data_IF_748325628789
#
_entry.id   IF_748325628789
#
_cell.length_a   1.000
_cell.length_b   1.000
_cell.length_c   1.000
_cell.angle_alpha   90.00
_cell.angle_beta   90.00
_cell.angle_gamma   90.00
#
_symmetry.space_group_name_H-M   'P 1'
#
loop_
_entity.id
_entity.type
_entity.pdbx_description
1 polymer ?
#
# COMPACT_ATOMS: atom_id res chain seq x y z
N UNK A 1 -12.17 -24.30 39.82
CA UNK A 1 -10.53 -24.71 39.84
C UNK A 1 -10.38 -25.33 38.71
N UNK A 2 -10.56 -24.62 37.34
CA UNK A 2 -10.30 -25.26 35.95
C UNK A 2 -10.14 -24.51 34.92
N UNK A 3 -9.65 -23.33 35.54
CA UNK A 3 -8.77 -22.37 34.17
C UNK A 3 -7.63 -22.61 33.95
N UNK A 4 -6.53 -23.09 34.98
CA UNK A 4 -5.27 -23.23 34.77
C UNK A 4 -4.55 -24.29 34.13
N UNK A 5 -5.59 -25.39 32.99
CA UNK A 5 -5.26 -26.39 32.56
C UNK A 5 -4.84 -26.15 30.97
N UNK A 6 -5.59 -25.02 30.33
CA UNK A 6 -5.26 -24.20 28.97
C UNK A 6 -3.91 -23.70 28.83
N UNK A 7 -2.84 -24.17 29.15
CA UNK A 7 -1.40 -23.70 28.89
C UNK A 7 -1.86 -23.42 27.40
N UNK A 8 -1.30 -22.38 26.25
CA UNK A 8 -1.05 -21.94 25.33
C UNK A 8 -0.26 -23.04 24.81
N UNK A 9 -0.78 -24.43 23.79
CA UNK A 9 0.11 -24.82 23.30
C UNK A 9 1.33 -24.08 22.38
N UNK A 10 2.36 -23.88 23.01
CA UNK A 10 3.18 -22.99 22.44
C UNK A 10 3.09 -21.66 21.75
N UNK A 11 2.85 -21.02 22.48
CA UNK A 11 2.62 -19.30 21.77
C UNK A 11 3.71 -19.06 21.20
N UNK A 12 3.95 -18.05 20.27
CA UNK A 12 4.49 -17.34 20.05
C UNK A 12 5.21 -15.95 20.63
N UNK A 13 6.15 -15.43 20.97
CA UNK A 13 6.02 -14.04 21.74
C UNK A 13 5.88 -13.51 20.51
N UNK A 14 5.78 -12.11 20.64
CA UNK A 14 5.76 -11.40 19.41
C UNK A 14 7.51 -10.38 19.94
N UNK A 15 8.37 -10.23 18.61
CA UNK A 15 9.70 -10.02 18.88
C UNK A 15 9.48 -8.94 18.97
N UNK A 16 10.47 -8.35 19.86
CA UNK A 16 11.01 -7.41 20.65
C UNK A 16 11.57 -6.76 19.69
N UNK A 17 10.62 -5.72 18.70
CA UNK A 17 11.28 -4.98 17.26
C UNK A 17 10.33 -3.50 17.59
N UNK A 18 11.50 -2.51 17.89
CA UNK A 18 10.92 -0.95 18.20
C UNK A 18 10.65 -0.26 16.80
N UNK A 19 9.01 0.21 16.49
CA UNK A 19 8.86 0.33 15.83
C UNK A 19 9.67 1.35 15.07
N UNK A 20 10.50 2.54 15.73
CA UNK A 20 11.28 3.32 15.52
C UNK A 20 12.44 3.17 15.29
N UNK A 21 13.38 3.25 14.03
CA UNK A 21 14.95 3.28 13.59
C UNK A 21 15.34 3.75 14.06
N UNK A 22 15.59 5.01 14.28
CA UNK A 22 16.25 5.95 14.48
C UNK A 22 15.27 7.44 15.31
N UNK A 23 16.43 7.85 15.84
CA UNK A 23 15.80 9.55 16.25
C UNK A 23 16.83 9.93 15.95
N UNK A 24 16.52 11.50 14.95
CA UNK A 24 16.92 12.42 14.60
C UNK A 24 16.58 13.70 15.52
N UNK A 25 17.15 13.98 16.68
CA UNK A 25 17.08 14.68 17.23
C UNK A 25 15.07 14.66 17.83
N UNK A 26 14.19 15.55 17.84
CA UNK A 26 12.96 15.25 17.50
C UNK A 26 11.90 14.50 16.74
N UNK A 27 12.86 14.00 15.68
CA UNK A 27 12.45 13.41 14.76
C UNK A 27 12.83 11.81 14.52
N UNK A 28 11.43 11.53 15.26
CA UNK A 28 11.73 9.89 15.08
C UNK A 28 11.14 8.97 13.81
N UNK A 29 12.56 8.20 12.95
CA UNK A 29 11.97 8.07 11.68
C UNK A 29 11.70 6.37 12.25
N UNK A 30 9.94 5.60 11.55
CA UNK A 30 9.51 4.66 12.21
C UNK A 30 9.48 3.78 10.42
N UNK A 31 9.94 2.41 11.08
CA UNK A 31 9.40 1.21 10.05
C UNK A 31 8.33 1.80 8.79
N UNK A 32 6.99 1.81 9.15
CA UNK A 32 6.09 2.04 8.54
C UNK A 32 6.58 3.31 7.45
N UNK A 33 7.14 4.78 8.06
CA UNK A 33 7.53 5.82 7.17
C UNK A 33 8.98 5.00 5.91
N UNK A 34 9.58 4.51 6.10
CA UNK A 34 10.59 3.61 5.23
C UNK A 34 9.81 2.40 4.15
N UNK A 35 9.12 1.88 5.03
CA UNK A 35 8.20 0.73 4.13
C UNK A 35 7.31 1.70 3.14
N UNK A 36 7.01 2.92 3.46
CA UNK A 36 6.05 3.82 2.08
C UNK A 36 7.18 3.93 0.77
N UNK A 37 8.19 4.62 1.91
CA UNK A 37 9.35 5.19 0.52
C UNK A 37 9.97 3.83 -0.02
N UNK A 38 10.33 3.25 0.45
CA UNK A 38 10.60 1.88 -0.32
C UNK A 38 10.01 1.09 -1.30
N UNK A 39 8.57 1.37 -0.86
CA UNK A 39 6.89 0.79 -1.93
C UNK A 39 7.08 1.78 -2.73
N UNK A 40 7.39 3.24 -2.65
CA UNK A 40 7.41 4.29 -3.76
C UNK A 40 8.05 3.89 -4.73
N UNK A 41 9.26 4.09 -4.10
CA UNK A 41 11.23 4.13 -4.89
C UNK A 41 10.59 2.63 -5.98
N UNK A 42 10.05 1.41 -5.50
CA UNK A 42 10.03 0.30 -6.53
C UNK A 42 8.54 0.67 -7.61
N UNK A 43 7.72 1.20 -7.31
CA UNK A 43 6.45 1.03 -8.18
C UNK A 43 6.79 1.79 -9.08
N UNK A 44 7.87 2.88 -8.46
CA UNK A 44 8.03 4.27 -10.08
C UNK A 44 8.88 3.41 -10.91
N UNK A 45 10.12 2.63 -9.93
CA UNK A 45 11.28 2.28 -10.90
C UNK A 45 10.74 0.90 -11.46
N UNK A 46 9.97 0.00 -11.07
CA UNK A 46 9.31 -1.02 -11.70
C UNK A 46 8.31 -0.47 -13.30
N UNK A 47 7.57 0.93 -12.68
CA UNK A 47 6.84 1.20 -13.95
C UNK A 47 7.90 1.65 -15.01
N UNK A 48 8.82 2.34 -14.60
CA UNK A 48 9.71 2.84 -15.61
C UNK A 48 10.77 1.23 -16.16
N UNK A 49 10.86 0.52 -15.94
CA UNK A 49 11.22 -0.70 -16.20
C UNK A 49 10.32 -1.48 -17.12
N UNK A 50 9.00 -1.62 -16.84
CA UNK A 50 7.50 -2.02 -17.90
C UNK A 50 7.85 -1.14 -18.92
N UNK A 51 7.55 0.35 -18.65
CA UNK A 51 7.56 1.19 -20.04
C UNK A 51 8.80 1.31 -21.08
N UNK A 52 9.93 0.88 -20.40
CA UNK A 52 11.38 0.95 -21.51
C UNK A 52 11.37 -0.06 -21.89
N UNK A 53 10.50 -1.64 -21.72
CA UNK A 53 11.06 -2.57 -22.20
C UNK A 53 9.48 -2.55 -23.57
N UNK A 54 10.01 -2.57 -24.57
CA UNK A 54 9.60 -2.09 -25.63
C UNK A 54 8.77 -3.51 -26.02
N UNK A 55 9.13 -4.91 -25.59
CA UNK A 55 8.67 -6.55 -26.03
C UNK A 55 7.24 -6.62 -25.12
N UNK A 56 7.14 -5.74 -24.19
CA UNK A 56 5.72 -5.84 -23.09
C UNK A 56 4.52 -5.04 -24.10
N UNK A 57 4.77 -4.02 -24.86
CA UNK A 57 3.73 -3.48 -25.34
C UNK A 57 3.45 -3.44 -27.44
N UNK A 58 2.04 -2.90 -27.78
CA UNK A 58 2.06 -2.74 -28.87
C UNK A 58 2.91 -2.73 -29.88
N UNK A 59 3.16 -3.23 -30.63
CA UNK A 59 4.24 -2.77 -32.12
C UNK A 59 5.85 -2.11 -31.62
N UNK A 60 5.76 -2.79 -30.34
CA UNK A 60 7.31 -2.15 -30.11
C UNK A 60 7.32 -0.97 -29.37
N UNK A 61 6.33 0.17 -29.52
CA UNK A 61 6.34 1.46 -29.37
C UNK A 61 5.85 1.37 -27.50
N UNK A 62 6.60 2.63 -27.07
CA UNK A 62 6.33 2.84 -25.59
C UNK A 62 5.32 3.55 -25.55
N UNK A 63 4.36 3.03 -24.59
CA UNK A 63 3.16 4.29 -24.30
C UNK A 63 2.90 5.03 -23.53
N UNK A 64 4.16 6.01 -22.68
CA UNK A 64 4.61 7.12 -22.45
C UNK A 64 6.47 6.79 -22.87
N UNK A 65 6.73 8.54 -22.04
CA UNK A 65 7.89 8.64 -21.78
C UNK A 65 8.06 8.18 -20.26
N UNK A 66 9.50 7.59 -20.35
CA UNK A 66 9.38 7.53 -19.14
C UNK A 66 9.87 8.46 -17.59
N UNK A 67 9.74 10.08 -18.04
CA UNK A 67 9.97 11.01 -17.39
C UNK A 67 8.41 11.16 -17.09
N UNK A 68 7.71 11.01 -17.44
CA UNK A 68 6.26 11.18 -17.56
C UNK A 68 6.45 10.44 -16.42
N UNK A 69 7.12 9.49 -15.73
CA UNK A 69 6.35 8.49 -14.23
C UNK A 69 7.35 9.40 -13.33
N UNK A 70 8.51 9.77 -13.75
CA UNK A 70 8.94 11.15 -12.81
C UNK A 70 8.17 11.92 -12.14
N UNK A 71 7.24 12.85 -13.15
CA UNK A 71 6.24 13.63 -12.85
C UNK A 71 4.99 13.18 -12.13
N UNK A 72 4.47 12.14 -12.49
CA UNK A 72 3.84 11.09 -12.06
C UNK A 72 3.84 10.76 -10.76
N UNK A 73 4.59 10.78 -10.29
CA UNK A 73 5.12 10.52 -8.52
C UNK A 73 4.42 11.33 -7.50
N UNK A 74 4.66 12.91 -8.47
CA UNK A 74 4.01 13.93 -7.55
C UNK A 74 2.97 14.14 -7.44
N UNK A 75 1.84 13.89 -8.74
CA UNK A 75 0.79 13.91 -8.70
C UNK A 75 0.06 12.50 -8.20
N UNK A 76 0.50 11.80 -8.16
CA UNK A 76 0.29 10.56 -7.10
C UNK A 76 0.29 11.02 -5.80
N UNK A 77 1.95 11.62 -5.49
CA UNK A 77 1.61 12.22 -3.86
C UNK A 77 0.55 12.80 -3.47
N UNK A 78 0.16 13.99 -4.15
CA UNK A 78 -0.99 15.29 -4.50
C UNK A 78 -2.28 14.47 -4.20
N UNK A 79 -2.42 13.40 -5.07
CA UNK A 79 -4.16 12.50 -5.77
C UNK A 79 -4.03 12.29 -3.67
N UNK A 80 -3.19 10.85 -3.34
CA UNK A 80 -3.39 10.96 -2.00
C UNK A 80 -3.47 11.59 -0.70
N UNK A 81 -2.46 12.54 -0.65
CA UNK A 81 -2.80 13.68 0.48
C UNK A 81 -3.69 14.33 0.52
N UNK A 82 -3.86 15.00 -0.59
CA UNK A 82 -5.60 15.80 -0.48
C UNK A 82 -7.01 14.71 -0.43
N UNK A 83 -6.78 13.78 -1.50
CA UNK A 83 -8.02 12.64 -1.34
C UNK A 83 -8.15 12.37 0.21
N UNK A 84 -6.98 11.62 0.82
CA UNK A 84 -6.76 11.80 1.63
C UNK A 84 -7.57 12.26 3.04
N UNK A 85 -6.99 13.43 2.65
CA UNK A 85 -7.54 14.63 4.07
C UNK A 85 -8.76 14.99 3.85
N UNK A 86 -9.49 15.17 2.32
CA UNK A 86 -10.55 15.59 2.12
C UNK A 86 -11.43 14.76 2.59
N UNK A 87 -11.17 13.26 2.06
CA UNK A 87 -12.02 12.11 2.51
C UNK A 87 -12.13 12.20 4.08
N UNK A 88 -11.04 12.59 4.77
CA UNK A 88 -11.46 12.58 6.30
C UNK A 88 -12.44 13.28 6.62
N UNK A 89 -12.10 14.96 6.59
CA UNK A 89 -13.07 15.68 6.52
C UNK A 89 -14.41 15.89 6.80
N UNK A 90 -14.46 15.04 5.12
CA UNK A 90 -16.56 14.50 4.78
C UNK A 90 -16.74 14.03 5.87
N UNK A 91 -16.08 12.40 5.84
CA UNK A 91 -16.78 11.64 6.34
C UNK A 91 -16.44 10.90 7.73
N UNK A 92 -15.30 11.93 8.29
CA UNK A 92 -14.98 11.30 10.11
C UNK A 92 -15.44 12.31 10.98
N UNK A 93 -15.13 13.65 10.47
CA UNK A 93 -14.78 15.03 11.68
C UNK A 93 -15.39 16.35 11.06
N UNK A 94 -16.06 16.06 10.17
CA UNK A 94 -16.82 17.39 9.58
C UNK A 94 -16.92 18.81 10.45
N UNK A 95 -17.59 18.78 11.42
CA UNK A 95 -17.97 20.01 12.66
C UNK A 95 -16.86 20.22 12.99
N UNK A 96 -15.12 19.82 13.21
CA UNK A 96 -14.44 20.58 13.72
C UNK A 96 -13.60 21.09 12.47
N UNK A 97 -13.95 20.92 11.26
CA UNK A 97 -13.32 21.75 10.42
C UNK A 97 -14.18 22.85 9.51
N UNK A 98 -15.30 22.72 10.13
CA UNK A 98 -15.91 23.80 9.99
C UNK A 98 -16.03 25.11 10.88
N UNK A 99 -15.69 24.92 11.93
CA UNK A 99 -15.15 25.81 13.51
C UNK A 99 -13.94 25.98 13.52
N UNK A 100 -12.99 25.20 12.32
CA UNK A 100 -11.55 25.25 12.57
C UNK A 100 -11.10 24.99 11.29
N UNK A 101 -11.14 25.88 10.02
CA UNK A 101 -10.96 25.37 8.87
C UNK A 101 -9.46 25.29 8.37
N UNK A 102 -8.83 25.90 9.29
CA UNK A 102 -7.07 25.97 9.10
C UNK A 102 -6.43 24.54 9.08
N UNK A 103 -7.08 23.70 10.14
CA UNK A 103 -6.81 22.58 10.72
C UNK A 103 -6.63 21.62 9.69
N UNK A 104 -7.50 21.58 8.24
CA UNK A 104 -7.29 20.94 7.05
C UNK A 104 -5.64 20.64 6.55
N UNK A 105 -4.67 21.87 7.09
CA UNK A 105 -3.43 21.60 6.38
C UNK A 105 -2.31 20.90 7.23
N UNK A 106 -3.28 20.86 8.60
CA UNK A 106 -2.12 19.86 9.95
C UNK A 106 -2.56 18.78 9.61
N UNK A 107 -1.83 18.04 8.59
CA UNK A 107 -1.63 16.40 7.75
C UNK A 107 -0.98 15.30 9.36
N UNK A 108 0.32 16.17 9.90
CA UNK A 108 0.84 15.80 11.05
C UNK A 108 0.58 15.11 12.56
N UNK A 109 -1.36 16.11 12.41
CA UNK A 109 -2.12 15.63 13.65
C UNK A 109 -2.61 14.23 13.39
N UNK A 110 -2.46 13.46 11.94
CA UNK A 110 -2.92 12.31 11.50
C UNK A 110 -4.27 13.25 10.72
N UNK A 111 -5.39 12.08 10.65
CA UNK A 111 -6.10 12.28 10.10
C UNK A 111 -6.84 11.91 8.48
N UNK A 112 -6.27 10.70 7.95
CA UNK A 112 -6.26 10.49 6.46
C UNK A 112 -7.36 9.79 6.08
N UNK A 113 -7.92 9.59 5.50
CA UNK A 113 -9.10 8.37 4.95
C UNK A 113 -8.06 7.71 3.82
N UNK A 114 -8.24 6.23 3.87
CA UNK A 114 -7.58 5.18 3.12
C UNK A 114 -8.66 5.14 1.61
N UNK A 115 -9.96 5.78 1.69
CA UNK A 115 -11.24 5.69 0.67
C UNK A 115 -10.92 6.73 0.21
N UNK A 116 -10.74 8.23 0.31
CA UNK A 116 -10.96 9.31 0.24
C UNK A 116 -8.82 9.32 -0.68
N UNK A 117 -8.05 9.09 -0.06
CA UNK A 117 -6.20 9.03 -1.05
C UNK A 117 -6.47 7.53 -1.59
N UNK A 118 -7.64 6.71 -1.84
CA UNK A 118 -7.66 6.05 -2.92
C UNK A 118 -8.28 6.39 -4.18
N UNK A 119 -9.43 7.37 -4.07
CA UNK A 119 -10.47 7.91 -4.79
C UNK A 119 -8.97 9.29 -5.47
N UNK A 120 -8.69 9.61 -4.78
CA UNK A 120 -7.50 11.05 -4.88
C UNK A 120 -6.14 10.41 -5.81
N UNK A 121 -5.98 8.92 -6.02
CA UNK A 121 -5.43 8.83 -6.69
C UNK A 121 -5.51 8.56 -7.65
N UNK A 122 -6.61 7.77 -8.11
CA UNK A 122 -7.42 7.19 -9.29
C UNK A 122 -7.86 8.86 -9.96
N UNK A 123 -8.05 9.60 -9.45
CA UNK A 123 -8.53 10.81 -10.17
C UNK A 123 -7.18 11.46 -10.59
N UNK A 124 -5.78 11.47 -9.77
CA UNK A 124 -4.54 11.81 -10.02
C UNK A 124 -3.60 10.99 -11.25
N UNK A 125 -4.42 9.93 -11.21
CA UNK A 125 -3.69 9.33 -12.30
C UNK A 125 -4.71 9.66 -13.77
N UNK A 126 -6.09 9.71 -13.37
CA UNK A 126 -7.30 10.05 -14.99
C UNK A 126 -6.59 11.48 -15.24
N UNK A 127 -6.24 12.68 -14.13
CA UNK A 127 -6.08 14.22 -14.87
C UNK A 127 -4.80 13.79 -15.76
N UNK A 128 -3.60 13.64 -14.91
CA UNK A 128 -2.52 13.51 -15.47
C UNK A 128 -2.67 12.47 -16.80
N UNK A 129 -3.15 11.43 -17.19
CA UNK A 129 -2.92 10.72 -18.43
C UNK A 129 -3.61 11.58 -19.61
N UNK A 130 -5.02 12.36 -18.89
CA UNK A 130 -5.36 13.38 -19.98
C UNK A 130 -4.34 14.35 -20.58
N UNK A 131 -3.86 14.96 -19.55
CA UNK A 131 -2.86 16.00 -19.82
C UNK A 131 -1.83 15.41 -20.60
N UNK A 132 -1.49 14.65 -20.65
CA UNK A 132 -0.38 14.10 -20.75
C UNK A 132 -0.69 12.95 -22.34
N UNK A 133 -1.82 12.85 -22.68
CA UNK A 133 -2.37 12.25 -23.54
C UNK A 133 -1.83 10.94 -23.80
N UNK A 134 -1.58 10.05 -22.72
CA UNK A 134 -0.86 8.82 -22.14
C UNK A 134 -2.49 8.08 -21.87
N UNK A 135 -3.06 6.76 -22.72
CA UNK A 135 -4.25 5.57 -23.00
C UNK A 135 -4.12 5.67 -20.77
N UNK A 136 -5.03 6.25 -20.21
CA UNK A 136 -5.43 5.75 -19.07
C UNK A 136 -5.48 5.02 -18.70
N UNK A 137 -6.23 3.92 -19.18
CA UNK A 137 -5.65 2.15 -19.06
C UNK A 137 -4.44 1.83 -18.65
N UNK A 138 -3.59 2.11 -19.48
CA UNK A 138 -2.29 1.92 -19.57
C UNK A 138 -1.47 2.19 -18.63
N UNK A 139 -1.75 3.70 -18.01
CA UNK A 139 -1.06 4.11 -16.86
C UNK A 139 -1.29 3.35 -15.14
N UNK A 140 -3.13 2.55 -15.66
CA UNK A 140 -3.42 1.65 -14.60
C UNK A 140 -2.71 0.88 -14.65
N UNK A 141 -2.63 -0.37 -15.89
CA UNK A 141 -2.05 -1.18 -15.61
C UNK A 141 -0.59 -1.86 -15.51
N UNK A 142 0.15 0.31 -15.52
CA UNK A 142 1.40 0.30 -15.05
C UNK A 142 1.44 0.04 -13.62
N UNK A 143 1.11 1.38 -13.17
CA UNK A 143 1.16 1.16 -11.94
C UNK A 143 0.53 0.24 -11.18
N UNK A 144 -0.47 -0.38 -11.07
CA UNK A 144 -0.64 -1.94 -10.66
C UNK A 144 0.15 -2.85 -10.51
N UNK A 145 0.35 -3.08 -11.76
CA UNK A 145 1.69 -3.88 -11.70
C UNK A 145 2.59 -3.40 -10.50
N UNK A 146 3.39 -2.37 -9.85
CA UNK A 146 4.04 -2.64 -8.69
C UNK A 146 3.27 -2.41 -7.43
N UNK A 147 2.35 -1.43 -7.19
CA UNK A 147 1.79 -1.85 -5.84
C UNK A 147 1.41 -2.69 -5.10
N UNK A 148 1.43 -3.92 -5.58
CA UNK A 148 1.71 -5.19 -4.57
C UNK A 148 2.75 -4.81 -3.25
N UNK A 149 4.12 -5.04 -4.32
CA UNK A 149 5.18 -4.65 -3.43
C UNK A 149 5.01 -3.23 -2.01
N UNK A 150 4.49 -2.29 -2.52
CA UNK A 150 4.30 -1.52 -1.64
C UNK A 150 3.22 -1.71 -0.74
N UNK A 151 2.16 -2.35 -0.50
CA UNK A 151 1.29 -3.09 -0.14
C UNK A 151 1.72 -3.69 0.91
N UNK A 152 2.97 -4.74 0.98
CA UNK A 152 3.12 -6.24 1.28
C UNK A 152 4.14 -5.24 2.44
N UNK A 153 5.09 -4.42 1.76
CA UNK A 153 6.21 -3.71 2.99
C UNK A 153 5.24 -3.14 3.90
N UNK A 154 4.13 -2.34 3.61
CA UNK A 154 3.31 -1.63 4.62
C UNK A 154 2.68 -2.44 5.89
N UNK A 155 2.38 -3.80 4.94
CA UNK A 155 1.92 -4.58 5.83
C UNK A 155 2.55 -5.30 7.32
N UNK A 156 4.06 -5.67 6.24
CA UNK A 156 5.31 -6.03 7.55
C UNK A 156 5.58 -4.42 8.30
N UNK A 157 5.37 -3.45 7.80
CA UNK A 157 5.39 -2.37 8.90
C UNK A 157 3.99 -2.47 10.12
N UNK A 158 3.31 -2.62 9.97
CA UNK A 158 1.87 -3.11 10.66
C UNK A 158 2.25 -4.56 11.56
N UNK A 159 2.82 -6.23 11.35
CA UNK A 159 3.38 -6.65 12.09
C UNK A 159 3.89 -5.77 13.08
N UNK A 160 5.28 -5.31 12.70
CA UNK A 160 6.26 -4.40 13.38
C UNK A 160 5.78 -3.62 14.74
N UNK A 161 4.84 -2.91 13.91
CA UNK A 161 3.81 -1.76 14.93
C UNK A 161 2.43 -2.28 15.84
N UNK A 162 3.16 -3.78 15.76
CA UNK A 162 2.17 -4.53 16.63
C UNK A 162 0.35 -3.84 16.47
N UNK A 163 0.16 -3.53 15.03
CA UNK A 163 -1.34 -3.00 14.70
C UNK A 163 -2.09 -4.21 13.66
N UNK A 164 -3.43 -4.21 13.69
CA UNK A 164 -3.83 -4.47 12.94
C UNK A 164 -4.36 -5.92 13.14
N UNK A 165 -3.59 -6.90 14.03
CA UNK A 165 -3.43 -8.37 13.65
C UNK A 165 -5.10 -8.84 13.52
N UNK A 166 -4.71 -10.17 13.64
CA UNK A 166 -6.30 -10.95 12.96
C UNK A 166 -6.99 -11.65 14.77
N UNK A 167 -8.08 -12.63 13.99
CA UNK A 167 -8.73 -13.04 15.13
C UNK A 167 -8.18 -13.82 16.15
N UNK A 168 -8.53 -13.93 17.29
CA UNK A 168 -7.94 -14.85 18.53
C UNK A 168 -7.83 -16.25 17.45
N UNK A 169 -6.87 -16.88 17.88
CA UNK A 169 -6.91 -18.30 17.38
C UNK A 169 -5.54 -19.43 18.21
N UNK A 170 -5.50 -20.76 17.78
CA UNK A 170 -4.73 -21.77 18.68
C UNK A 170 -3.68 -22.34 17.30
N UNK A 171 -4.03 -21.63 16.19
CA UNK A 171 -2.61 -22.35 15.53
C UNK A 171 -1.19 -22.35 15.86
N UNK A 172 -0.28 -23.35 15.50
CA UNK A 172 0.79 -22.95 16.45
C UNK A 172 1.95 -22.24 16.20
N UNK A 173 1.48 -21.08 14.91
CA UNK A 173 1.91 -19.70 14.56
C UNK A 173 1.21 -18.51 14.94
N UNK A 174 0.41 -18.85 15.91
CA UNK A 174 -0.35 -17.18 16.70
C UNK A 174 0.74 -17.07 17.16
N UNK A 175 0.54 -15.46 17.39
CA UNK A 175 1.42 -14.66 18.18
C UNK A 175 0.58 -13.99 19.17
N UNK A 176 1.61 -13.83 20.49
CA UNK A 176 0.92 -12.98 21.14
C UNK A 176 1.18 -11.46 21.46
N UNK A 177 0.20 -11.18 20.77
CA UNK A 177 0.95 -9.29 20.45
C UNK A 177 0.66 -8.43 21.73
N UNK A 178 1.39 -7.56 22.10
CA UNK A 178 1.31 -6.63 23.21
C UNK A 178 -0.26 -6.17 23.81
N UNK A 179 -0.14 -5.46 22.42
CA UNK A 179 -2.20 -4.35 22.30
C UNK A 179 -3.10 -5.79 21.81
N UNK A 180 -2.68 -7.10 21.74
CA UNK A 180 -3.72 -8.03 21.55
C UNK A 180 -4.70 -8.23 22.30
N UNK A 181 -4.55 -8.50 23.83
CA UNK A 181 -5.60 -8.76 24.50
C UNK A 181 -5.05 -9.90 25.00
N UNK A 182 -5.64 -10.89 26.13
CA UNK A 182 -4.84 -12.06 26.51
C UNK A 182 -4.58 -13.14 25.63
N UNK A 183 -5.55 -13.24 24.35
CA UNK A 183 -5.33 -14.61 23.70
C UNK A 183 -4.29 -13.88 22.42
N UNK A 184 -3.83 -15.15 21.97
CA UNK A 184 -2.87 -15.38 20.76
C UNK A 184 -3.31 -15.16 19.46
N UNK A 185 -3.16 -14.71 18.60
CA UNK A 185 -3.81 -14.01 17.14
C UNK A 185 -2.77 -14.49 16.28
N UNK A 186 -4.17 -14.70 14.94
CA UNK A 186 -3.39 -14.77 13.54
C UNK A 186 -2.25 -13.63 13.48
N UNK A 187 -1.24 -13.66 13.29
CA UNK A 187 -0.28 -12.54 12.12
C UNK A 187 -1.03 -12.23 11.18
N UNK A 188 -2.21 -11.75 10.69
CA UNK A 188 -2.47 -11.71 9.54
C UNK A 188 -1.86 -10.57 8.59
N UNK A 189 -1.72 -9.56 9.28
CA UNK A 189 -0.43 -8.70 8.25
C UNK A 189 0.75 -9.27 7.87
N UNK A 190 0.92 -10.63 8.35
CA UNK A 190 2.13 -11.08 7.30
C UNK A 190 1.81 -12.15 6.25
N UNK A 191 0.41 -12.71 6.41
CA UNK A 191 -0.17 -13.07 5.66
C UNK A 191 -0.86 -12.18 4.43
N UNK A 192 -0.95 -11.10 4.86
CA UNK A 192 -2.01 -9.86 3.61
C UNK A 192 -0.59 -9.78 2.73
N UNK A 193 0.66 -9.61 3.86
CA UNK A 193 2.11 -9.23 3.10
C UNK A 193 2.57 -9.89 2.29
N UNK A 194 2.13 -11.61 2.37
CA UNK A 194 2.66 -12.29 1.33
C UNK A 194 1.59 -12.56 0.00
N UNK A 195 0.65 -13.08 0.41
CA UNK A 195 -0.34 -13.24 -0.70
C UNK A 195 -0.79 -11.43 -1.03
N UNK A 196 -0.83 -10.35 -0.82
CA UNK A 196 -1.47 -9.29 -1.66
C UNK A 196 -0.22 -8.69 -1.70
N UNK A 197 1.19 -8.63 -1.00
CA UNK A 197 2.29 -8.04 -1.34
C UNK A 197 3.15 -8.83 -2.61
N UNK A 198 3.91 -10.07 -1.87
CA UNK A 198 4.88 -10.71 -2.87
C UNK A 198 3.75 -11.85 -3.93
N UNK A 199 3.63 -12.89 -3.56
CA UNK A 199 1.84 -13.34 -4.74
C UNK A 199 1.75 -12.68 -5.49
N UNK A 200 0.64 -11.83 -5.01
CA UNK A 200 0.05 -11.20 -6.08
C UNK A 200 1.26 -10.14 -7.25
N UNK A 201 2.17 -9.62 -6.71
CA UNK A 201 3.56 -9.16 -7.23
C UNK A 201 3.70 -10.05 -8.53
N UNK A 202 4.18 -11.51 -8.02
CA UNK A 202 4.72 -12.31 -8.59
C UNK A 202 3.74 -12.70 -9.76
N UNK A 203 1.76 -13.40 -9.58
CA UNK A 203 1.03 -13.05 -10.38
C UNK A 203 1.30 -12.25 -11.53
N UNK A 204 1.38 -11.03 -11.18
CA UNK A 204 1.49 -9.43 -11.64
C UNK A 204 2.61 -10.03 -12.71
N UNK A 205 3.81 -9.72 -12.21
CA UNK A 205 4.69 -10.12 -13.37
C UNK A 205 4.78 -11.12 -14.11
N UNK A 206 4.38 -12.40 -13.75
CA UNK A 206 3.92 -13.34 -14.63
C UNK A 206 3.24 -13.07 -15.86
N UNK A 207 2.24 -11.77 -15.86
CA UNK A 207 1.27 -11.44 -16.99
C UNK A 207 1.52 -10.82 -17.25
N UNK A 208 2.42 -9.69 -16.91
CA UNK A 208 2.96 -8.89 -17.78
C UNK A 208 4.08 -9.76 -18.96
N UNK A 209 5.04 -10.14 -18.35
CA UNK A 209 6.71 -10.73 -18.67
C UNK A 209 6.14 -11.66 -19.57
N UNK A 210 5.51 -12.94 -19.04
CA UNK A 210 5.26 -14.27 -19.45
C UNK A 210 4.06 -14.18 -20.58
N UNK A 211 3.00 -13.59 -20.38
CA UNK A 211 1.49 -13.46 -21.04
C UNK A 211 1.63 -12.11 -21.41
N UNK A 212 2.48 -11.44 -21.38
CA UNK A 212 2.61 -9.93 -22.96
C UNK A 212 1.57 -9.54 -22.26
N UNK A 213 0.56 -9.69 -21.20
CA UNK A 213 -1.10 -8.73 -20.85
C UNK A 213 -0.81 -7.21 -20.74
N UNK A 214 0.35 -6.48 -20.60
CA UNK A 214 0.66 -4.91 -21.31
C UNK A 214 0.37 -4.97 -22.48
N UNK A 215 0.25 -5.99 -23.86
CA UNK A 215 -0.78 -5.71 -24.90
C UNK A 215 -2.03 -5.79 -24.57
N UNK A 216 -2.56 -5.87 -23.58
CA UNK A 216 -4.06 -5.93 -24.08
C UNK A 216 -4.69 -4.95 -22.63
N UNK A 217 -4.29 -3.72 -22.88
CA UNK A 217 -5.47 -2.44 -22.16
C UNK A 217 -6.37 -3.40 -21.32
N UNK A 218 -6.26 -3.07 -19.44
CA UNK A 218 -6.94 -3.13 -18.31
C UNK A 218 -6.66 -4.65 -18.17
N UNK A 219 -5.97 -5.15 -18.64
CA UNK A 219 -5.69 -6.94 -18.21
C UNK A 219 -5.39 -6.44 -17.17
N UNK A 220 -4.33 -5.66 -17.03
CA UNK A 220 -3.27 -6.01 -15.73
C UNK A 220 -3.73 -5.34 -14.41
N UNK A 221 -4.42 -4.03 -13.89
CA UNK A 221 -5.11 -3.64 -13.47
C UNK A 221 -6.53 -3.96 -13.35
N UNK A 222 -7.09 -4.87 -13.92
CA UNK A 222 -8.23 -5.47 -13.90
C UNK A 222 -7.60 -7.02 -13.09
N UNK A 223 -6.58 -7.94 -13.30
CA UNK A 223 -6.34 -8.41 -12.78
C UNK A 223 -5.93 -8.09 -11.49
N UNK A 224 -4.99 -7.16 -11.18
CA UNK A 224 -4.64 -6.25 -9.69
C UNK A 224 -6.13 -6.13 -9.10
N UNK A 225 -6.77 -5.95 -9.39
CA UNK A 225 -8.73 -5.68 -8.91
C UNK A 225 -8.70 -7.18 -7.86
N UNK A 226 -8.68 -7.99 -9.22
CA UNK A 226 -9.23 -9.31 -8.88
C UNK A 226 -8.55 -9.98 -7.99
N UNK A 227 -7.49 -9.83 -8.02
CA UNK A 227 -6.41 -10.60 -7.19
C UNK A 227 -6.40 -9.73 -6.02
N UNK A 228 -6.59 -8.70 -5.05
CA UNK A 228 -6.35 -7.88 -4.37
C UNK A 228 -8.35 -7.77 -3.85
N UNK A 229 -7.83 -8.46 -2.61
CA UNK A 229 -10.10 -8.79 -2.00
C UNK A 229 -9.62 -9.79 -1.46
#
# INVERSE_FOLDING_TARGET
MSEYFLLPLASLPFPNIDPVIVYIGPLAVHWYGVGYIVGILFAWWYAKRLVTNARLWPDGHLPMKPEDLDDFIVWAAIGVVLGGRTGYVLFYDLPRYIAHPLDIFAVWQGGMSFHGGLLGVILAMTLFSLKRRIPTWTLFDVVSAGVPVGLGLVRVANFINSELWGRPSNVPWAIEFPNGGPFTRHPSQLYEALLEGLVLFLVLRFLTHSRLKLKAPRFVGGAFICGYG
#
